data_IF_376550927722
#
_entry.id   IF_376550927722
#
_cell.length_a   1.000
_cell.length_b   1.000
_cell.length_c   1.000
_cell.angle_alpha   90.00
_cell.angle_beta   90.00
_cell.angle_gamma   90.00
#
_symmetry.space_group_name_H-M   'P 1'
#
loop_
_entity.id
_entity.type
_entity.pdbx_description
1 polymer ?
#
# COMPACT_ATOMS: atom_id res chain seq x y z
N UNK A 1 45.66 -2.81 31.80
CA UNK A 1 44.99 -1.32 30.19
C UNK A 1 44.43 -2.29 30.06
N UNK A 2 43.00 -2.16 30.11
CA UNK A 2 42.24 -3.02 28.95
C UNK A 2 41.40 -2.00 28.31
N UNK A 3 41.59 -2.55 26.54
CA UNK A 3 40.95 -1.44 25.58
C UNK A 3 39.86 -2.20 25.38
N UNK A 4 39.22 -1.16 25.67
CA UNK A 4 37.08 -1.44 26.01
C UNK A 4 36.97 -1.13 23.80
N UNK A 5 36.84 -2.51 23.31
CA UNK A 5 35.86 -2.38 22.45
C UNK A 5 34.78 -2.11 21.83
N UNK A 6 35.12 -0.56 21.38
CA UNK A 6 33.71 0.11 20.99
C UNK A 6 33.29 -1.09 19.83
N UNK A 7 31.88 -1.70 20.22
CA UNK A 7 31.01 -2.07 18.71
C UNK A 7 30.55 -0.84 18.08
N UNK A 8 30.93 -1.04 16.89
CA UNK A 8 30.04 -0.01 15.59
C UNK A 8 28.81 -1.01 15.72
N UNK A 9 28.16 -0.09 15.92
CA UNK A 9 26.71 -0.35 15.87
C UNK A 9 26.26 -0.65 14.20
N UNK A 10 25.57 -1.63 13.54
CA UNK A 10 25.79 -1.58 12.27
C UNK A 10 24.67 -0.82 11.36
N UNK A 11 25.42 -0.20 10.36
CA UNK A 11 24.77 1.04 9.80
C UNK A 11 23.66 0.65 9.26
N UNK A 12 23.03 -0.70 9.40
CA UNK A 12 21.53 -0.80 8.82
C UNK A 12 20.17 -0.18 9.77
N UNK A 13 20.81 -0.12 10.70
CA UNK A 13 19.67 0.57 11.83
C UNK A 13 19.38 2.10 11.84
N UNK A 14 19.78 2.54 10.98
CA UNK A 14 19.95 4.08 10.39
C UNK A 14 18.95 3.89 9.55
N UNK A 15 18.85 2.72 8.69
CA UNK A 15 18.02 3.26 6.95
C UNK A 15 16.26 2.89 7.06
N UNK A 16 15.86 2.03 8.34
CA UNK A 16 14.54 2.06 8.51
C UNK A 16 14.07 3.44 9.09
N UNK A 17 14.90 3.93 10.15
CA UNK A 17 14.28 4.52 11.02
C UNK A 17 14.56 6.24 9.89
N UNK A 18 15.37 6.40 9.51
CA UNK A 18 15.35 7.24 8.05
C UNK A 18 14.23 7.56 7.34
N UNK A 19 14.01 5.97 7.06
CA UNK A 19 12.96 5.92 5.96
C UNK A 19 11.99 6.74 7.04
N UNK A 20 11.44 6.29 8.20
CA UNK A 20 10.59 6.97 8.82
C UNK A 20 10.68 8.64 9.04
N UNK A 21 11.77 8.61 9.04
CA UNK A 21 12.63 10.46 9.43
C UNK A 21 12.49 11.37 8.39
N UNK A 22 13.08 10.41 7.25
CA UNK A 22 13.26 11.05 5.66
C UNK A 22 11.54 11.74 4.92
N UNK A 23 10.68 10.87 5.06
CA UNK A 23 9.77 11.23 4.85
C UNK A 23 9.40 12.18 5.34
N UNK A 24 9.35 12.75 6.94
CA UNK A 24 8.94 13.62 7.55
C UNK A 24 9.29 14.98 7.28
N UNK A 25 11.16 14.60 6.26
CA UNK A 25 11.58 16.07 6.45
C UNK A 25 11.27 16.54 5.24
N UNK A 26 11.21 15.90 4.09
CA UNK A 26 10.16 16.11 2.94
C UNK A 26 8.48 16.88 2.93
N UNK A 27 7.91 16.44 3.78
CA UNK A 27 6.68 16.36 4.02
C UNK A 27 6.35 17.96 4.76
N UNK A 28 7.22 18.27 5.50
CA UNK A 28 6.64 19.60 6.36
C UNK A 28 6.85 21.07 5.87
N UNK A 29 7.67 21.28 4.73
CA UNK A 29 8.02 22.86 4.62
C UNK A 29 7.04 23.62 3.60
N UNK A 30 5.91 22.20 3.29
CA UNK A 30 4.67 22.23 2.10
C UNK A 30 3.46 22.24 3.05
N UNK A 31 3.23 21.62 3.69
CA UNK A 31 1.63 21.21 4.69
C UNK A 31 1.80 22.40 5.23
N UNK A 32 2.21 23.05 6.08
CA UNK A 32 2.31 24.28 6.79
C UNK A 32 1.73 25.03 6.10
N UNK A 33 2.29 25.85 4.86
CA UNK A 33 1.48 26.71 4.01
C UNK A 33 0.16 26.51 3.53
N UNK A 34 -0.80 25.35 3.37
CA UNK A 34 -1.49 24.88 2.46
C UNK A 34 -2.72 24.95 3.51
N UNK A 35 -2.67 25.33 5.07
CA UNK A 35 -3.98 25.04 5.70
C UNK A 35 -4.47 26.34 6.43
N UNK A 36 -4.39 27.37 5.42
CA UNK A 36 -4.88 28.60 5.57
C UNK A 36 -5.56 29.47 4.49
N UNK A 37 -5.66 28.84 3.48
CA UNK A 37 -6.57 29.26 2.31
C UNK A 37 -7.99 28.53 2.40
N UNK A 38 -8.74 29.40 2.83
CA UNK A 38 -10.23 29.17 2.84
C UNK A 38 -10.86 28.19 1.52
N UNK A 39 -11.72 26.83 1.88
CA UNK A 39 -12.64 26.76 1.03
C UNK A 39 -13.68 27.10 0.73
N UNK A 40 -14.84 27.18 -0.86
CA UNK A 40 -15.72 28.25 -0.62
C UNK A 40 -16.88 26.98 -0.26
N UNK A 41 -17.89 27.82 -0.03
CA UNK A 41 -19.29 27.14 0.92
C UNK A 41 -19.63 26.38 -0.93
N UNK A 42 -20.07 25.31 -1.19
CA UNK A 42 -20.77 24.45 -2.15
C UNK A 42 -22.32 24.42 -1.60
N UNK A 43 -23.68 25.19 -2.60
CA UNK A 43 -24.62 25.43 -2.49
C UNK A 43 -25.69 23.64 -3.06
N UNK A 44 -26.20 23.43 -1.98
CA UNK A 44 -26.84 22.25 -2.33
C UNK A 44 -27.86 22.34 -3.37
N UNK A 45 -27.42 21.75 -4.09
CA UNK A 45 -28.54 21.37 -5.27
C UNK A 45 -29.53 19.90 -4.74
N UNK A 46 -31.15 20.17 -4.67
CA UNK A 46 -32.02 18.98 -4.37
C UNK A 46 -31.76 17.86 -5.37
N UNK A 47 -32.12 16.67 -5.20
CA UNK A 47 -32.31 15.65 -6.30
C UNK A 47 -33.55 15.34 -7.11
N UNK A 48 -33.87 16.12 -7.81
CA UNK A 48 -34.92 15.80 -8.50
C UNK A 48 -35.93 13.92 -8.93
N UNK A 49 -36.73 13.73 -8.03
CA UNK A 49 -37.28 12.35 -8.02
C UNK A 49 -37.42 11.62 -9.55
N UNK A 50 -37.56 10.69 -10.05
CA UNK A 50 -37.42 9.67 -11.22
C UNK A 50 -39.04 9.56 -11.20
N UNK A 51 -39.74 9.13 -12.23
CA UNK A 51 -41.25 8.51 -12.46
C UNK A 51 -41.04 7.26 -12.38
N UNK A 52 -42.50 6.37 -11.64
CA UNK A 52 -42.46 4.97 -11.53
C UNK A 52 -42.87 4.53 -12.58
N UNK A 53 -41.71 3.15 -12.84
CA UNK A 53 -42.06 2.17 -13.89
C UNK A 53 -40.56 1.57 -14.31
N UNK A 54 -39.65 1.25 -13.79
CA UNK A 54 -38.51 0.54 -14.34
C UNK A 54 -38.39 -1.21 -13.65
N UNK A 55 -38.52 -1.89 -14.13
CA UNK A 55 -38.64 -3.34 -14.21
C UNK A 55 -37.11 -3.82 -13.72
N UNK A 56 -36.99 -5.17 -12.38
CA UNK A 56 -36.77 -5.89 -11.73
C UNK A 56 -35.23 -6.22 -11.74
N UNK A 57 -34.66 -6.18 -13.39
CA UNK A 57 -33.31 -6.07 -14.15
C UNK A 57 -32.40 -4.89 -13.60
N UNK A 58 -32.77 -3.53 -13.07
CA UNK A 58 -32.10 -2.61 -13.13
C UNK A 58 -31.63 -2.65 -11.86
N UNK A 59 -32.21 -3.24 -11.23
CA UNK A 59 -32.04 -3.27 -9.46
C UNK A 59 -31.12 -4.18 -9.11
N UNK A 60 -30.83 -4.95 -10.01
CA UNK A 60 -29.35 -5.57 -9.79
C UNK A 60 -28.12 -4.80 -10.13
N UNK A 61 -28.25 -4.50 -12.04
CA UNK A 61 -27.25 -3.21 -12.42
C UNK A 61 -27.18 -2.41 -11.15
N UNK A 62 -28.60 -1.80 -10.48
CA UNK A 62 -28.02 -0.50 -9.53
C UNK A 62 -27.28 -1.26 -8.26
N UNK A 63 -27.43 -2.22 -8.38
CA UNK A 63 -26.43 -2.71 -6.85
C UNK A 63 -25.08 -2.79 -7.04
N UNK A 64 -24.43 -2.90 -8.14
CA UNK A 64 -23.19 -2.42 -8.88
C UNK A 64 -23.24 -1.26 -8.74
N UNK A 65 -23.50 -0.25 -9.05
CA UNK A 65 -23.20 1.02 -9.18
C UNK A 65 -23.03 2.37 -7.52
N UNK A 66 -23.13 1.38 -6.18
CA UNK A 66 -22.75 2.45 -5.28
C UNK A 66 -21.84 2.68 -4.84
N UNK A 67 -20.54 2.56 -5.24
CA UNK A 67 -19.04 2.93 -4.94
C UNK A 67 -18.68 4.05 -5.84
N UNK A 68 -18.41 4.87 -5.08
CA UNK A 68 -17.99 6.01 -5.12
C UNK A 68 -16.52 5.66 -5.77
N UNK A 69 -15.77 6.60 -6.37
CA UNK A 69 -14.25 6.13 -6.84
C UNK A 69 -13.70 7.03 -6.41
N UNK A 70 -13.03 7.51 -5.03
CA UNK A 70 -12.10 8.89 -4.75
C UNK A 70 -11.03 9.03 -5.20
N UNK A 71 -10.24 7.75 -5.85
CA UNK A 71 -8.96 8.35 -6.20
C UNK A 71 -8.74 6.48 -7.35
N UNK A 72 -8.24 6.56 -8.76
CA UNK A 72 -7.81 5.75 -9.32
C UNK A 72 -6.12 5.80 -10.08
N UNK A 73 -5.36 4.58 -9.90
CA UNK A 73 -4.37 5.50 -10.39
C UNK A 73 -4.07 3.98 -11.48
N UNK A 74 -4.38 4.38 -12.86
CA UNK A 74 -4.20 3.42 -14.33
C UNK A 74 -3.29 3.42 -14.58
N UNK A 75 -2.13 4.03 -14.30
CA UNK A 75 -0.78 4.32 -15.24
C UNK A 75 -1.16 4.67 -16.93
N UNK A 76 -2.24 5.13 -17.00
CA UNK A 76 -2.50 5.42 -18.22
C UNK A 76 -1.88 5.78 -18.81
N UNK A 77 -1.20 7.15 -18.47
CA UNK A 77 -0.26 8.02 -19.24
C UNK A 77 1.64 7.59 -19.73
N UNK A 78 1.87 5.99 -19.54
CA UNK A 78 2.52 5.65 -19.21
C UNK A 78 3.67 5.77 -18.05
N UNK A 79 4.92 6.39 -18.44
CA UNK A 79 6.02 7.24 -17.23
C UNK A 79 5.26 8.31 -16.51
N UNK A 80 4.90 9.33 -17.34
CA UNK A 80 4.47 10.59 -17.34
C UNK A 80 3.13 10.24 -16.14
N UNK A 81 2.89 8.92 -15.71
CA UNK A 81 1.90 8.26 -14.17
C UNK A 81 2.26 8.25 -13.36
N UNK A 82 4.13 8.43 -13.04
CA UNK A 82 4.54 8.18 -12.04
C UNK A 82 5.07 9.35 -11.55
N UNK A 83 4.59 10.54 -11.84
CA UNK A 83 4.88 12.23 -11.49
C UNK A 83 4.29 12.42 -10.42
N UNK A 84 2.98 12.04 -10.56
CA UNK A 84 2.18 11.99 -8.47
C UNK A 84 2.90 11.22 -7.86
N UNK A 85 3.54 9.95 -7.67
CA UNK A 85 4.43 9.22 -7.11
C UNK A 85 5.78 9.66 -6.22
N UNK A 86 6.20 9.77 -5.36
CA UNK A 86 7.18 10.14 -4.75
C UNK A 86 7.82 8.36 -4.47
N UNK A 87 9.33 8.73 -5.04
CA UNK A 87 10.19 7.68 -4.44
C UNK A 87 10.85 7.95 -3.25
N UNK A 88 10.90 6.70 -2.75
CA UNK A 88 11.83 6.76 -1.24
C UNK A 88 12.69 5.48 -1.72
N UNK A 89 14.00 5.98 -1.45
CA UNK A 89 14.82 4.73 -1.84
C UNK A 89 15.88 4.99 -0.47
N UNK A 90 16.04 3.19 -0.06
CA UNK A 90 16.56 2.93 1.50
C UNK A 90 18.13 2.25 1.28
N UNK A 91 18.15 1.35 0.23
CA UNK A 91 19.35 0.82 -0.28
C UNK A 91 19.24 0.42 -1.61
N UNK A 92 20.16 0.71 -2.51
CA UNK A 92 20.25 0.46 -4.23
C UNK A 92 19.24 1.02 -4.72
N UNK A 93 18.79 0.69 -5.71
CA UNK A 93 18.02 1.18 -6.91
C UNK A 93 17.02 0.51 -7.17
N UNK A 94 15.50 0.18 -6.81
CA UNK A 94 14.37 -0.26 -7.70
C UNK A 94 14.39 -0.18 -8.99
N UNK A 95 14.55 -0.46 -10.10
CA UNK A 95 13.27 0.07 -11.31
C UNK A 95 12.05 0.02 -11.13
N UNK A 96 11.65 0.98 -11.55
CA UNK A 96 10.19 1.24 -11.68
C UNK A 96 9.80 1.79 -13.20
N UNK A 97 8.96 0.47 -13.89
CA UNK A 97 8.89 0.87 -15.41
C UNK A 97 6.78 1.10 -15.43
N UNK A 98 6.60 1.87 -16.55
CA UNK A 98 5.33 1.62 -16.60
C UNK A 98 5.21 1.08 -17.60
N UNK A 99 4.34 -0.01 -17.77
CA UNK A 99 4.41 -1.01 -19.64
C UNK A 99 3.00 -1.09 -19.48
N UNK A 100 2.94 -1.89 -20.95
CA UNK A 100 0.76 -1.95 -21.44
C UNK A 100 1.18 -3.61 -21.58
N UNK A 101 -0.05 -4.39 -21.38
CA UNK A 101 -0.28 -5.75 -21.79
C UNK A 101 -1.63 -5.44 -22.27
N UNK A 102 -1.77 -5.69 -23.39
CA UNK A 102 -3.32 -5.54 -23.91
C UNK A 102 -3.99 -3.86 -23.43
N UNK A 103 -4.71 -4.52 -23.41
CA UNK A 103 -5.33 -2.84 -22.45
C UNK A 103 -4.93 -2.65 -21.37
N UNK A 104 -4.37 -3.48 -20.52
CA UNK A 104 -3.89 -2.84 -19.78
C UNK A 104 -2.36 -2.06 -18.90
N UNK A 105 -2.66 -1.05 -19.09
CA UNK A 105 -1.11 -0.31 -18.27
C UNK A 105 -0.82 -0.80 -16.96
N UNK A 106 0.37 -0.95 -16.50
CA UNK A 106 0.36 -1.37 -14.83
C UNK A 106 2.08 -0.54 -15.04
N UNK A 107 2.52 -1.06 -13.47
CA UNK A 107 3.72 -1.03 -12.94
C UNK A 107 4.35 -1.83 -12.66
N UNK A 108 5.72 -2.06 -13.42
CA UNK A 108 6.78 -2.99 -13.08
C UNK A 108 7.70 -2.76 -12.12
N UNK A 109 7.93 -3.05 -10.79
CA UNK A 109 8.76 -3.36 -9.90
C UNK A 109 9.85 -3.99 -10.19
N UNK A 110 11.47 -3.91 -9.92
CA UNK A 110 12.27 -4.87 -10.24
C UNK A 110 13.70 -4.38 -9.41
N UNK A 111 13.52 -5.36 -7.99
CA UNK A 111 14.77 -4.66 -6.95
C UNK A 111 15.61 -6.12 -7.47
N UNK A 112 17.13 -5.84 -6.94
CA UNK A 112 18.66 -6.84 -7.07
C UNK A 112 19.20 -5.94 -5.36
N UNK A 113 19.59 -7.04 -4.72
CA UNK A 113 19.68 -6.31 -3.64
C UNK A 113 19.90 -4.77 -3.22
N UNK A 114 18.50 -5.02 -2.90
CA UNK A 114 17.64 -2.73 -3.68
C UNK A 114 16.67 -2.98 -2.53
N UNK A 115 15.94 -1.97 -2.15
CA UNK A 115 14.78 -1.06 -1.31
C UNK A 115 14.17 0.08 -1.69
N UNK A 116 13.17 0.40 -2.65
CA UNK A 116 13.03 1.33 -2.59
C UNK A 116 11.43 1.85 -2.67
N UNK A 117 10.68 2.26 -1.79
CA UNK A 117 9.50 2.23 -1.68
C UNK A 117 8.91 3.67 -2.99
N UNK A 118 7.46 3.28 -3.67
CA UNK A 118 6.92 4.30 -5.14
C UNK A 118 5.47 4.41 -3.71
N UNK A 119 5.40 5.73 -3.36
CA UNK A 119 4.11 5.95 -2.91
C UNK A 119 3.75 7.29 -3.18
N UNK A 120 2.32 7.42 -3.10
CA UNK A 120 1.55 8.55 -3.40
C UNK A 120 1.24 9.36 -1.99
N UNK A 121 0.77 10.35 -1.86
CA UNK A 121 -0.17 11.35 -0.59
C UNK A 121 -1.27 11.29 -1.23
N UNK A 122 -2.23 11.38 0.16
CA UNK A 122 -3.68 11.35 -0.49
C UNK A 122 -4.23 12.06 1.46
N UNK A 123 -4.78 12.29 1.27
CA UNK A 123 -6.07 12.40 3.09
C UNK A 123 -7.45 11.93 2.44
N UNK A 124 -7.50 10.66 3.11
CA UNK A 124 -8.59 10.02 3.13
C UNK A 124 -9.13 9.37 4.53
N UNK A 125 -10.63 10.04 5.33
CA UNK A 125 -11.16 9.37 6.14
C UNK A 125 -11.10 7.92 6.25
N UNK A 126 -10.63 7.40 7.47
CA UNK A 126 -10.22 5.61 7.64
C UNK A 126 -11.82 5.69 8.00
N UNK A 127 -12.75 5.33 7.64
CA UNK A 127 -13.73 4.88 8.05
C UNK A 127 -14.31 3.21 7.66
N UNK A 128 -15.65 3.07 8.06
CA UNK A 128 -16.11 1.40 7.77
C UNK A 128 -16.24 1.55 6.23
N UNK A 129 -16.63 2.27 5.58
CA UNK A 129 -16.96 2.81 4.26
C UNK A 129 -15.30 2.78 3.24
N UNK A 130 -14.28 2.83 3.37
CA UNK A 130 -13.41 2.77 3.06
C UNK A 130 -13.03 1.83 2.29
N UNK A 131 -12.93 1.67 1.06
CA UNK A 131 -12.22 0.38 0.17
C UNK A 131 -11.32 1.30 -0.51
N UNK A 132 -10.02 0.17 -0.34
CA UNK A 132 -8.83 0.03 -1.68
C UNK A 132 -8.64 -1.83 -2.08
N UNK A 133 -8.81 -1.28 -3.65
CA UNK A 133 -8.59 -2.64 -4.61
C UNK A 133 -7.32 -2.44 -5.38
N UNK A 134 -6.95 -3.43 -5.59
CA UNK A 134 -5.89 -3.18 -7.21
C UNK A 134 -5.46 -4.61 -7.42
N UNK A 135 -4.56 -4.42 -8.89
CA UNK A 135 -4.16 -5.90 -9.29
C UNK A 135 -2.93 -5.83 -9.10
N UNK A 136 -1.94 -7.11 -8.99
CA UNK A 136 -0.97 -7.33 -8.94
C UNK A 136 -0.77 -8.85 -9.55
N UNK A 137 0.65 -8.72 -9.41
CA UNK A 137 1.43 -10.42 -9.92
C UNK A 137 2.57 -10.56 -9.57
N UNK A 138 3.10 -11.15 -8.73
CA UNK A 138 4.45 -11.54 -8.62
C UNK A 138 5.11 -12.19 -9.86
N UNK A 139 6.40 -12.29 -9.99
CA UNK A 139 7.39 -12.77 -10.47
C UNK A 139 8.97 -13.36 -10.21
N UNK A 140 9.01 -13.19 -9.49
CA UNK A 140 10.11 -13.37 -8.08
C UNK A 140 10.72 -13.09 -7.23
N UNK A 141 10.76 -14.05 -5.94
CA UNK A 141 10.58 -13.85 -4.89
C UNK A 141 12.03 -14.13 -4.39
N UNK A 142 12.15 -13.13 -3.38
CA UNK A 142 13.35 -12.86 -2.99
C UNK A 142 13.89 -14.20 -2.08
N UNK A 143 14.92 -14.57 -2.46
CA UNK A 143 15.48 -16.05 -1.37
C UNK A 143 16.12 -15.73 -0.22
N UNK A 144 14.95 -16.21 0.69
CA UNK A 144 15.48 -16.37 2.00
C UNK A 144 15.95 -17.60 2.64
N UNK A 145 16.75 -17.35 3.38
CA UNK A 145 17.28 -18.83 4.21
C UNK A 145 16.55 -19.11 5.65
N UNK A 146 15.49 -18.50 5.88
CA UNK A 146 14.49 -18.55 7.20
C UNK A 146 13.18 -18.27 6.81
N UNK A 147 12.58 -18.97 5.50
CA UNK A 147 11.31 -18.94 5.35
C UNK A 147 10.12 -18.99 6.55
N UNK A 148 10.66 -19.84 7.13
CA UNK A 148 9.46 -20.07 8.05
C UNK A 148 9.25 -18.76 9.61
N UNK A 149 9.99 -17.52 9.02
CA UNK A 149 10.15 -16.33 10.34
C UNK A 149 9.59 -15.49 9.57
N UNK A 150 8.12 -15.28 9.83
CA UNK A 150 7.83 -13.85 8.95
C UNK A 150 8.01 -12.58 8.86
N UNK A 151 8.57 -12.51 10.31
CA UNK A 151 8.94 -11.33 11.40
C UNK A 151 10.61 -11.12 11.17
N UNK A 152 11.50 -11.49 9.53
CA UNK A 152 12.87 -12.27 9.95
C UNK A 152 13.96 -10.79 10.06
N UNK A 153 14.04 -9.66 10.64
CA UNK A 153 14.74 -9.20 10.25
C UNK A 153 15.73 -8.24 9.38
N UNK A 154 16.38 -9.61 9.22
CA UNK A 154 17.73 -10.18 8.34
C UNK A 154 17.10 -10.73 6.46
N UNK A 155 15.49 -10.88 6.51
CA UNK A 155 15.08 -11.13 5.66
C UNK A 155 13.96 -10.78 5.66
N UNK A 156 13.96 -9.51 5.91
CA UNK A 156 12.43 -8.70 5.51
C UNK A 156 11.97 -8.28 3.90
N UNK A 157 12.01 -9.32 3.35
CA UNK A 157 12.23 -8.73 1.97
C UNK A 157 10.82 -9.41 1.38
N UNK A 158 10.09 -8.76 0.49
CA UNK A 158 9.01 -9.59 -0.01
C UNK A 158 8.68 -9.45 -1.84
N UNK A 159 8.46 -10.34 -2.50
CA UNK A 159 7.86 -9.75 -3.83
C UNK A 159 7.38 -8.63 -4.49
N UNK A 160 5.82 -8.26 -3.68
CA UNK A 160 5.24 -7.56 -3.60
C UNK A 160 4.61 -7.18 -2.80
N UNK A 161 4.50 -5.57 -2.35
CA UNK A 161 4.25 -4.94 -0.83
C UNK A 161 3.29 -4.22 -1.47
N UNK A 162 1.95 -4.10 -0.67
CA UNK A 162 0.99 -2.88 -1.22
C UNK A 162 1.18 -2.30 0.23
N UNK A 163 0.97 -0.83 0.48
CA UNK A 163 0.98 -0.12 1.87
C UNK A 163 -0.15 0.27 1.69
N UNK A 164 -0.79 0.42 2.88
CA UNK A 164 -2.28 1.49 3.76
C UNK A 164 -1.19 2.33 5.12
N UNK A 165 -0.74 3.32 4.88
CA UNK A 165 -0.33 4.05 5.87
C UNK A 165 -1.68 5.37 6.40
N UNK A 166 -1.79 5.34 8.22
CA UNK A 166 -2.67 6.15 8.32
C UNK A 166 -1.88 6.82 9.08
N UNK A 167 -1.97 7.95 8.39
CA UNK A 167 -0.95 9.32 8.81
C UNK A 167 -1.20 10.09 9.77
N UNK A 168 -0.19 9.93 11.06
CA UNK A 168 -0.60 10.85 11.32
C UNK A 168 0.46 12.24 11.66
N UNK A 169 -0.21 13.12 12.53
CA UNK A 169 0.20 14.65 12.64
C UNK A 169 2.50 14.32 12.70
N UNK A 170 2.25 13.34 13.68
CA UNK A 170 3.70 13.27 13.94
C UNK A 170 3.88 11.85 12.95
N UNK A 171 4.50 11.69 11.52
CA UNK A 171 4.95 10.53 11.04
C UNK A 171 5.30 8.83 11.42
N UNK A 172 6.61 9.77 12.97
CA UNK A 172 6.50 8.23 13.62
C UNK A 172 5.73 7.66 14.63
N UNK A 173 4.38 8.26 14.63
CA UNK A 173 3.16 7.68 15.41
C UNK A 173 1.71 7.29 14.46
N UNK A 174 2.46 7.48 12.56
CA UNK A 174 1.67 6.32 12.05
C UNK A 174 1.87 5.05 12.11
N UNK A 175 0.49 4.65 11.83
CA UNK A 175 0.13 2.73 11.62
C UNK A 175 0.11 2.51 10.29
N UNK A 176 0.60 1.53 9.78
CA UNK A 176 1.35 0.74 8.95
C UNK A 176 0.05 -0.35 8.70
N UNK A 177 -0.41 -1.05 7.87
CA UNK A 177 -0.75 -2.31 7.12
C UNK A 177 0.26 -2.37 5.87
N UNK A 178 1.35 -3.59 5.80
CA UNK A 178 1.80 -3.80 5.00
C UNK A 178 0.72 -5.17 4.40
N UNK A 179 0.35 -5.40 3.48
CA UNK A 179 -0.30 -6.77 2.43
C UNK A 179 0.54 -7.30 1.70
N UNK A 180 1.05 -8.10 2.19
CA UNK A 180 2.54 -8.92 1.27
C UNK A 180 2.04 -10.18 0.71
N UNK A 181 2.93 -10.14 -0.59
CA UNK A 181 2.60 -11.73 -0.95
C UNK A 181 4.19 -12.02 -0.48
N UNK A 182 4.03 -13.08 -0.43
CA UNK A 182 4.67 -14.30 0.60
C UNK A 182 5.16 -15.34 -0.42
N UNK A 183 6.59 -16.32 -0.55
CA UNK A 183 6.39 -17.36 -1.21
C UNK A 183 5.84 -18.71 -0.54
N UNK A 184 5.38 -18.50 0.67
CA UNK A 184 5.14 -19.87 1.50
C UNK A 184 3.86 -19.47 2.62
N UNK A 185 3.80 -18.23 3.51
CA UNK A 185 3.32 -18.13 4.39
C UNK A 185 1.63 -18.10 3.67
N UNK A 186 0.93 -18.70 4.57
CA UNK A 186 -0.21 -18.54 4.22
C UNK A 186 -1.38 -17.45 4.10
N UNK A 187 -2.24 -17.15 3.43
CA UNK A 187 -3.31 -15.91 3.37
C UNK A 187 -3.76 -15.89 4.71
N UNK A 188 -3.64 -14.33 5.35
CA UNK A 188 -4.31 -14.64 6.73
C UNK A 188 -3.30 -14.51 8.02
N UNK A 189 -1.88 -14.98 7.33
CA UNK A 189 -0.93 -15.16 7.99
C UNK A 189 -0.48 -13.32 8.79
N UNK A 190 -0.25 -13.12 10.28
CA UNK A 190 0.01 -11.56 10.06
C UNK A 190 0.92 -11.49 11.25
N UNK A 191 1.71 -10.40 11.58
CA UNK A 191 2.88 -10.44 12.01
C UNK A 191 3.22 -8.52 12.69
N UNK A 192 4.16 -8.36 13.62
CA UNK A 192 4.50 -7.24 13.80
C UNK A 192 6.14 -7.32 12.71
N UNK A 193 5.74 -5.98 12.09
CA UNK A 193 7.26 -5.80 11.36
C UNK A 193 8.36 -5.98 12.73
N UNK A 194 9.40 -6.78 12.13
CA UNK A 194 10.86 -7.08 12.93
C UNK A 194 11.66 -5.19 13.48
N UNK A 195 11.23 -4.32 12.89
CA UNK A 195 11.51 -2.40 12.88
C UNK A 195 10.39 -1.91 13.68
N UNK A 196 9.13 -2.42 13.54
CA UNK A 196 8.03 -1.30 14.75
C UNK A 196 6.52 -2.23 14.78
N UNK A 197 6.54 -1.81 15.70
CA UNK A 197 4.83 -2.62 16.57
C UNK A 197 3.58 -1.80 15.57
N UNK A 198 4.11 -0.47 15.43
CA UNK A 198 3.03 0.03 14.67
C UNK A 198 2.71 -0.08 13.06
N UNK A 199 4.17 -1.06 12.40
CA UNK A 199 3.78 -1.77 11.04
C UNK A 199 3.53 -3.26 11.24
N UNK A 200 2.20 -3.49 10.71
CA UNK A 200 1.75 -4.52 10.80
C UNK A 200 1.95 -5.52 9.16
N UNK A 201 2.53 -6.74 9.40
CA UNK A 201 2.55 -7.62 8.56
C UNK A 201 1.18 -8.24 7.85
N UNK A 202 0.92 -8.48 6.95
CA UNK A 202 0.13 -8.97 6.63
C UNK A 202 -0.27 -9.78 4.80
N UNK A 203 -0.24 -11.50 5.35
CA UNK A 203 0.27 -12.15 4.09
C UNK A 203 -1.68 -12.15 3.48
N UNK A 204 -1.82 -11.90 2.15
CA UNK A 204 -2.89 -12.30 1.51
C UNK A 204 -2.67 -13.10 0.26
N UNK A 205 -1.74 -13.00 -0.09
CA UNK A 205 -1.06 -14.43 -1.40
C UNK A 205 -0.12 -14.95 -0.82
N UNK A 206 0.15 -15.83 -1.30
CA UNK A 206 1.51 -17.07 -1.18
C UNK A 206 1.46 -17.83 -2.52
N UNK A 207 2.79 -17.75 -2.58
CA UNK A 207 3.45 -19.13 -3.58
C UNK A 207 3.61 -18.09 -4.85
N UNK A 208 3.81 -18.82 -6.25
CA UNK A 208 3.76 -18.03 -7.33
C UNK A 208 2.28 -18.25 -7.71
N UNK A 209 2.51 -17.49 -8.71
CA UNK A 209 0.72 -17.36 -9.28
C UNK A 209 0.37 -18.49 -10.52
N UNK A 210 -0.74 -18.59 -10.29
CA UNK A 210 -0.71 -19.68 -11.30
C UNK A 210 -1.26 -18.91 -12.67
N UNK A 211 -1.15 -19.78 -14.06
CA UNK A 211 -1.14 -19.27 -15.47
C UNK A 211 -2.04 -18.64 -15.54
N UNK A 212 -3.16 -18.60 -15.03
CA UNK A 212 -4.52 -17.68 -15.11
C UNK A 212 -4.56 -16.48 -15.30
N UNK A 213 -5.47 -16.05 -15.83
CA UNK A 213 -5.10 -14.35 -16.29
C UNK A 213 -4.19 -13.75 -16.56
N UNK A 214 -2.85 -14.31 -17.02
CA UNK A 214 -1.41 -13.99 -16.53
C UNK A 214 -1.16 -13.69 -15.52
N UNK A 215 -1.47 -14.11 -14.61
CA UNK A 215 -0.92 -14.21 -13.09
C UNK A 215 -1.60 -13.04 -12.50
N UNK A 216 -2.02 -12.68 -13.23
CA UNK A 216 -3.09 -11.58 -12.47
C UNK A 216 -3.93 -11.44 -11.07
N UNK A 217 -3.75 -11.32 -9.77
CA UNK A 217 -4.78 -11.26 -9.28
C UNK A 217 -5.50 -10.23 -8.49
N UNK A 218 -7.06 -10.10 -8.45
CA UNK A 218 -6.99 -9.05 -7.88
C UNK A 218 -7.44 -8.80 -6.72
N UNK A 219 -7.01 -8.09 -5.86
CA UNK A 219 -7.70 -7.47 -4.57
C UNK A 219 -8.19 -6.82 -3.81
N UNK A 220 -9.28 -6.60 -3.25
CA UNK A 220 -10.08 -5.67 -2.53
C UNK A 220 -10.33 -5.83 -1.09
N UNK A 221 -10.04 -5.11 -0.32
CA UNK A 221 -9.47 -4.83 1.46
C UNK A 221 -10.16 -3.40 1.67
N UNK A 222 -11.01 -3.81 3.01
CA UNK A 222 -11.36 -2.54 3.91
C UNK A 222 -10.43 -2.39 5.13
N UNK A 223 -9.23 -1.23 5.02
CA UNK A 223 -8.34 -1.19 5.59
C UNK A 223 -8.72 -0.87 7.13
N UNK A 224 -9.89 -0.37 7.40
CA UNK A 224 -10.44 0.06 8.56
C UNK A 224 -10.80 -1.46 9.25
N UNK A 225 -11.34 -2.22 9.34
CA UNK A 225 -11.69 -3.21 9.30
C UNK A 225 -10.39 -4.44 9.51
N UNK A 226 -9.31 -4.05 8.57
CA UNK A 226 -8.09 -4.85 8.68
C UNK A 226 -7.24 -4.41 10.02
N UNK A 227 -7.53 -3.21 9.79
CA UNK A 227 -6.77 -1.97 10.77
C UNK A 227 -7.46 -2.65 12.40
N UNK A 228 -8.82 -2.87 12.32
CA UNK A 228 -9.06 -3.29 13.77
C UNK A 228 -8.95 -5.07 14.22
N UNK A 229 -8.82 -5.53 13.30
CA UNK A 229 -8.42 -6.99 13.44
C UNK A 229 -6.28 -7.15 14.24
N UNK A 230 -5.65 -6.26 13.31
CA UNK A 230 -4.30 -6.41 13.35
C UNK A 230 -3.89 -5.49 14.69
N UNK A 231 -4.23 -4.28 14.88
CA UNK A 231 -3.97 -3.12 16.03
C UNK A 231 -5.12 -3.71 17.09
N UNK A 232 -6.41 -3.99 16.99
CA UNK A 232 -7.25 -4.52 18.35
C UNK A 232 -7.98 -3.08 18.81
N UNK A 233 -7.62 -1.51 17.98
CA UNK A 233 -8.71 -0.65 18.38
C UNK A 233 -9.05 0.29 16.69
N UNK A 234 -10.47 1.11 16.53
CA UNK A 234 -10.36 1.65 15.63
C UNK A 234 -8.95 2.66 14.93
N UNK A 235 -8.71 2.88 13.70
CA UNK A 235 -8.33 4.14 12.88
C UNK A 235 -8.30 5.09 13.50
N UNK A 236 -7.54 5.78 14.45
CA UNK A 236 -7.72 7.52 14.66
C UNK A 236 -7.17 8.58 13.67
N UNK A 237 -6.57 8.51 12.46
CA UNK A 237 -5.79 8.94 11.61
C UNK A 237 -6.02 8.53 10.01
N UNK A 238 -6.21 9.83 9.68
CA UNK A 238 -6.79 9.60 7.97
C UNK A 238 -5.81 8.19 7.18
N UNK A 239 -6.36 7.64 6.38
CA UNK A 239 -5.02 6.76 5.13
C UNK A 239 -4.89 8.31 4.46
N UNK A 240 -3.42 8.65 4.63
CA UNK A 240 -2.53 9.62 4.07
C UNK A 240 -1.61 9.19 2.92
N UNK A 241 -1.12 7.99 3.28
CA UNK A 241 -0.77 7.33 1.84
C UNK A 241 -0.85 6.21 1.42
N UNK A 242 -1.13 5.47 -0.17
CA UNK A 242 -0.99 4.69 -0.18
C UNK A 242 0.87 4.11 -0.90
N UNK A 243 1.25 3.00 -0.76
CA UNK A 243 2.77 2.57 -1.50
C UNK A 243 2.51 1.56 -1.64
N UNK A 244 4.07 0.66 -2.85
CA UNK A 244 4.18 -0.33 -3.34
C UNK A 244 5.56 0.01 -3.46
N UNK A 245 6.19 -1.59 -3.43
CA UNK A 245 7.51 -2.01 -2.99
C UNK A 245 7.70 -3.37 -3.89
N UNK A 246 8.74 -3.93 -4.18
CA UNK A 246 9.22 -5.04 -4.27
C UNK A 246 10.72 -4.74 -3.70
N UNK A 247 11.50 -5.79 -3.15
CA UNK A 247 12.35 -5.56 -2.20
C UNK A 247 13.18 -6.79 -1.78
N UNK A 248 14.32 -6.48 -2.01
CA UNK A 248 15.57 -7.85 -1.74
C UNK A 248 16.81 -7.39 -1.53
N UNK A 249 17.02 -5.99 0.00
CA UNK A 249 18.38 -5.60 0.02
C UNK A 249 18.39 -6.44 1.24
N UNK A 250 17.53 -6.58 2.29
CA UNK A 250 18.13 -8.08 3.38
C UNK A 250 18.82 -9.58 3.07
N UNK A 251 18.18 -9.50 2.10
CA UNK A 251 18.32 -11.03 1.49
C UNK A 251 19.64 -10.87 0.35
N UNK A 252 19.94 -9.75 -0.07
CA UNK A 252 20.94 -9.61 -1.38
C UNK A 252 20.63 -9.87 -2.36
N UNK A 253 19.83 -10.42 -2.92
CA UNK A 253 18.62 -11.13 -3.86
C UNK A 253 18.10 -10.81 -5.07
N UNK A 254 16.85 -10.98 -5.57
CA UNK A 254 16.16 -10.33 -6.53
C UNK A 254 14.61 -10.12 -5.97
N UNK A 255 14.31 -9.58 -6.33
CA UNK A 255 12.41 -9.69 -6.43
C UNK A 255 11.55 -8.74 -7.38
N UNK A 256 11.02 -9.11 -7.77
CA UNK A 256 9.86 -8.44 -8.60
C UNK A 256 8.55 -8.91 -8.78
N UNK A 257 7.65 -7.66 -9.14
CA UNK A 257 6.18 -7.94 -9.30
C UNK A 257 5.86 -6.43 -10.18
N UNK A 258 4.57 -6.92 -10.69
CA UNK A 258 3.75 -5.40 -11.21
C UNK A 258 2.39 -5.05 -10.04
N UNK A 259 2.18 -3.98 -10.47
CA UNK A 259 1.00 -3.55 -9.84
C UNK A 259 -0.31 -2.96 -10.68
N UNK A 260 -1.41 -2.61 -10.65
CA UNK A 260 -1.91 -1.67 -11.62
C UNK A 260 -3.14 -2.13 -10.99
N UNK A 261 -4.39 -0.76 -11.51
CA UNK A 261 -5.39 -0.21 -11.35
C UNK A 261 -5.64 -0.48 -9.71
N UNK A 262 -5.07 0.32 -9.49
CA UNK A 262 -4.76 0.82 -7.76
C UNK A 262 -6.52 1.99 -7.51
N UNK A 263 -7.14 1.47 -6.82
CA UNK A 263 -8.16 2.55 -6.51
C UNK A 263 -8.61 2.28 -4.98
N UNK A 264 -8.99 3.62 -4.80
CA UNK A 264 -9.55 3.54 -3.55
C UNK A 264 -10.86 4.26 -3.68
N UNK A 265 -12.24 3.69 -2.98
CA UNK A 265 -13.37 4.17 -3.06
C UNK A 265 -14.11 3.98 -1.62
N UNK A 266 -15.20 4.42 -2.12
CA UNK A 266 -16.75 4.43 -0.82
C UNK A 266 -17.22 3.34 -1.37
N UNK A 267 -18.18 2.46 -0.79
CA UNK A 267 -18.62 1.55 -0.30
C UNK A 267 -19.82 1.66 0.45
N UNK A 268 -21.50 2.00 0.27
CA UNK A 268 -22.23 1.83 1.19
C UNK A 268 -21.73 0.63 2.68
N UNK A 269 -21.98 0.77 3.47
CA UNK A 269 -22.18 -0.10 4.44
C UNK A 269 -22.77 -1.37 4.04
N UNK A 270 -22.86 -2.30 3.83
CA UNK A 270 -23.30 -3.56 4.16
C UNK A 270 -24.77 -3.94 5.75
N UNK A 271 -25.99 -3.79 4.98
CA UNK A 271 -26.38 -3.75 6.38
C UNK A 271 -26.54 -5.38 6.52
N UNK A 272 -26.30 -5.33 7.99
CA UNK A 272 -26.05 -6.87 8.69
C UNK A 272 -27.40 -7.43 8.20
N UNK A 273 -27.67 -8.51 7.46
CA UNK A 273 -28.62 -9.37 7.82
C UNK A 273 -28.84 -9.90 8.38
#
# INVERSE_FOLDING_TARGET
MTRKKRRKTPLYIATLLTFLLLVFALAYPSVAMLFFKRLPRIHSMEPLLPAPGVREGAQEALKLEKSAVLRRFAFDKGQDSLREWEEKTFKGQTNFLVLKEGSLNYLSSKSEDACTGLFVKMEQPSTPDLWVSWKWRAHEFPQKKHPELLSNRSEDDFAARFYVIFLASNFFRSDVIEYIWDEKFPPGTSADSPYSERVKLLVIRSGAPGPENGGWISEERNPYEDYQKLFGKAPRNPVGMVAVMSDSDNTGTRASADFAEIVLKRKEPQKAV
#
